data_IF_357220412235
#
_entry.id   IF_357220412235
#
_cell.length_a   1.000
_cell.length_b   1.000
_cell.length_c   1.000
_cell.angle_alpha   90.00
_cell.angle_beta   90.00
_cell.angle_gamma   90.00
#
_symmetry.space_group_name_H-M   'P 1'
#
loop_
_entity.id
_entity.type
_entity.pdbx_description
1 polymer ?
#
# COMPACT_ATOMS: atom_id res chain seq x y z
N UNK A 1 -8.30 4.89 26.11
CA UNK A 1 -9.47 4.98 26.56
C UNK A 1 -9.78 6.61 25.77
N UNK A 2 -11.33 6.10 26.00
CA UNK A 2 -11.98 7.14 25.27
C UNK A 2 -13.40 7.53 26.63
N UNK A 3 -13.86 9.11 26.25
CA UNK A 3 -14.55 9.54 26.90
C UNK A 3 -16.27 9.62 26.65
N UNK A 4 -17.08 9.20 26.90
CA UNK A 4 -18.73 9.42 26.60
C UNK A 4 -18.82 10.36 26.01
N UNK A 5 -19.79 10.62 24.46
CA UNK A 5 -20.37 11.64 24.18
C UNK A 5 -20.73 12.89 24.74
N UNK A 6 -21.09 12.33 25.90
CA UNK A 6 -22.11 13.36 26.58
C UNK A 6 -21.86 13.62 27.95
N UNK A 7 -21.50 12.95 28.39
CA UNK A 7 -20.91 12.89 30.07
C UNK A 7 -19.32 12.87 29.95
N UNK A 8 -18.47 12.96 31.17
CA UNK A 8 -17.18 12.83 31.98
C UNK A 8 -17.32 11.56 32.19
N UNK A 9 -17.65 10.12 31.49
CA UNK A 9 -17.32 8.98 31.83
C UNK A 9 -16.06 8.66 31.07
N UNK A 10 -15.21 7.60 31.52
CA UNK A 10 -14.30 7.17 30.54
C UNK A 10 -14.14 5.63 30.04
N UNK A 11 -14.42 5.26 28.61
CA UNK A 11 -14.42 3.66 28.53
C UNK A 11 -12.80 3.13 27.87
N UNK A 12 -12.61 1.98 27.98
CA UNK A 12 -11.87 1.26 27.33
C UNK A 12 -12.08 0.90 26.07
N UNK A 13 -13.16 0.83 25.34
CA UNK A 13 -13.49 0.39 24.18
C UNK A 13 -14.38 1.69 23.66
N UNK A 14 -15.11 1.97 22.16
CA UNK A 14 -15.99 2.75 21.94
C UNK A 14 -17.43 1.70 21.71
N UNK A 15 -17.09 0.41 21.85
CA UNK A 15 -18.66 -0.26 21.90
C UNK A 15 -18.99 -0.01 23.28
N UNK A 16 -17.95 0.09 24.25
CA UNK A 16 -18.39 0.69 25.73
C UNK A 16 -18.91 1.77 25.59
N UNK A 17 -18.85 2.73 25.16
CA UNK A 17 -19.14 4.29 25.07
C UNK A 17 -20.37 4.03 24.27
N UNK A 18 -20.80 3.65 23.13
CA UNK A 18 -21.90 3.50 22.49
C UNK A 18 -23.33 3.13 23.51
N UNK A 19 -22.82 1.77 24.03
CA UNK A 19 -24.01 1.25 25.00
C UNK A 19 -24.20 2.32 25.80
N UNK A 20 -23.51 2.60 26.55
CA UNK A 20 -23.63 3.82 27.27
C UNK A 20 -24.21 5.21 26.88
N UNK A 21 -23.86 5.44 25.78
CA UNK A 21 -24.80 6.49 25.07
C UNK A 21 -26.26 5.96 25.11
N UNK A 22 -26.21 5.07 24.61
CA UNK A 22 -27.64 4.39 24.25
C UNK A 22 -29.15 4.35 25.42
N UNK A 23 -28.03 3.95 26.36
CA UNK A 23 -28.55 3.62 28.04
C UNK A 23 -29.04 4.77 28.90
N UNK A 24 -27.91 5.30 29.31
CA UNK A 24 -28.19 6.63 29.94
C UNK A 24 -28.31 7.94 28.86
N UNK A 25 -27.98 8.02 28.16
CA UNK A 25 -28.32 9.66 27.17
C UNK A 25 -29.14 8.94 25.81
N UNK A 26 -29.92 8.33 25.90
CA UNK A 26 -30.77 7.60 25.39
C UNK A 26 -30.54 7.90 23.45
N UNK A 27 -28.95 7.83 23.60
CA UNK A 27 -28.70 7.98 21.91
C UNK A 27 -28.09 7.41 21.41
N UNK A 28 -28.64 6.42 20.32
CA UNK A 28 -27.92 5.01 19.53
C UNK A 28 -27.65 6.36 18.31
N UNK A 29 -26.14 5.69 18.27
CA UNK A 29 -25.57 6.38 16.87
C UNK A 29 -25.57 5.94 15.74
N UNK A 30 -25.73 4.51 15.52
CA UNK A 30 -26.57 3.94 14.35
C UNK A 30 -27.93 3.87 14.24
N UNK A 31 -28.81 4.75 15.22
CA UNK A 31 -30.02 5.35 14.61
C UNK A 31 -29.81 6.27 13.58
N UNK A 32 -28.97 7.21 13.91
CA UNK A 32 -28.35 8.44 13.12
C UNK A 32 -27.44 8.45 12.17
N UNK A 33 -27.04 7.20 11.67
CA UNK A 33 -26.17 6.98 10.85
C UNK A 33 -26.90 6.51 9.63
N UNK A 34 -27.92 5.61 10.12
CA UNK A 34 -28.98 5.03 9.63
C UNK A 34 -30.05 5.97 8.83
N UNK A 35 -30.46 6.48 10.16
CA UNK A 35 -31.35 8.14 9.27
C UNK A 35 -31.18 9.02 8.37
N UNK A 36 -29.48 9.07 8.80
CA UNK A 36 -28.93 10.05 7.74
C UNK A 36 -28.33 9.82 6.36
N UNK A 37 -28.01 8.37 6.77
CA UNK A 37 -27.31 7.51 5.48
C UNK A 37 -25.08 8.15 6.02
N UNK A 38 -25.06 8.23 7.09
CA UNK A 38 -23.81 8.56 6.96
C UNK A 38 -23.06 7.49 6.64
N UNK A 39 -21.38 7.84 5.25
CA UNK A 39 -20.59 7.49 5.49
C UNK A 39 -19.51 7.32 6.40
N UNK A 40 -18.50 6.78 6.04
CA UNK A 40 -17.22 6.86 7.32
C UNK A 40 -17.24 8.50 7.77
N UNK A 41 -16.98 9.69 6.45
CA UNK A 41 -16.77 10.88 6.65
C UNK A 41 -17.68 11.32 7.62
N UNK A 42 -19.06 11.13 7.20
CA UNK A 42 -20.34 12.03 7.62
C UNK A 42 -20.09 11.04 9.13
N UNK A 43 -19.69 10.25 9.64
CA UNK A 43 -19.61 9.99 11.09
C UNK A 43 -19.03 10.39 11.77
N UNK A 44 -17.56 10.51 11.03
CA UNK A 44 -16.28 10.71 11.76
C UNK A 44 -17.06 12.69 12.15
N UNK A 45 -17.31 13.49 11.01
CA UNK A 45 -17.97 14.65 11.09
C UNK A 45 -19.05 14.77 12.28
N UNK A 46 -19.99 13.54 12.73
CA UNK A 46 -20.55 13.78 13.58
C UNK A 46 -19.87 13.69 14.98
N UNK A 47 -19.10 12.55 15.14
CA UNK A 47 -18.48 12.68 16.62
C UNK A 47 -18.15 13.65 16.70
N UNK A 48 -17.11 14.97 15.90
CA UNK A 48 -16.32 15.84 16.32
C UNK A 48 -17.28 16.81 16.66
N UNK A 49 -18.32 16.81 15.53
CA UNK A 49 -19.31 18.29 16.08
C UNK A 49 -19.70 17.99 17.37
N UNK A 50 -20.23 16.43 17.81
CA UNK A 50 -20.98 15.89 19.40
C UNK A 50 -19.42 17.00 20.33
N UNK A 51 -17.97 16.57 20.08
CA UNK A 51 -17.08 16.78 20.91
C UNK A 51 -16.81 18.25 21.02
N UNK A 52 -17.15 18.74 19.94
CA UNK A 52 -16.87 20.60 19.41
C UNK A 52 -18.14 21.36 20.28
N UNK A 53 -19.10 20.72 19.81
CA UNK A 53 -20.43 21.99 20.37
C UNK A 53 -21.03 21.64 21.65
N UNK A 54 -20.84 20.34 21.96
CA UNK A 54 -21.81 19.33 23.09
C UNK A 54 -23.00 19.82 23.17
N UNK A 55 -23.70 19.18 21.46
CA UNK A 55 -25.26 19.31 21.63
C UNK A 55 -25.91 18.01 22.48
N UNK A 56 -27.02 18.15 23.37
CA UNK A 56 -27.83 17.51 23.70
C UNK A 56 -27.83 16.18 23.13
N UNK A 57 -28.52 15.13 23.29
CA UNK A 57 -29.35 13.94 22.74
C UNK A 57 -30.22 14.12 21.92
N UNK A 58 -30.96 14.63 22.45
CA UNK A 58 -32.43 15.15 22.09
C UNK A 58 -32.27 16.25 21.19
N UNK A 59 -31.54 17.06 20.45
CA UNK A 59 -31.03 17.81 19.91
C UNK A 59 -30.68 16.74 18.17
N UNK A 60 -29.57 15.65 18.03
CA UNK A 60 -29.33 15.09 17.89
C UNK A 60 -30.51 14.29 17.02
N UNK A 61 -31.10 13.50 17.85
CA UNK A 61 -32.29 12.98 17.88
C UNK A 61 -33.25 13.29 16.64
N UNK A 62 -33.50 14.69 16.82
CA UNK A 62 -34.79 15.51 16.54
C UNK A 62 -34.14 16.32 15.26
N UNK A 63 -32.93 16.46 14.48
CA UNK A 63 -32.38 17.00 13.39
C UNK A 63 -33.34 16.50 12.51
N UNK A 64 -33.37 16.95 11.47
CA UNK A 64 -33.30 17.33 9.48
C UNK A 64 -32.49 17.43 9.12
N UNK A 65 -32.02 17.57 8.04
CA UNK A 65 -31.67 17.84 6.59
C UNK A 65 -31.79 19.38 6.60
N UNK A 66 -30.73 20.05 6.87
CA UNK A 66 -29.66 20.34 6.61
C UNK A 66 -28.68 19.76 7.40
N UNK A 67 -27.68 19.01 7.35
CA UNK A 67 -27.03 18.29 8.86
C UNK A 67 -26.07 19.66 9.30
N UNK A 68 -25.56 20.10 10.78
CA UNK A 68 -24.85 21.03 11.11
C UNK A 68 -23.74 20.92 11.36
N UNK A 69 -23.08 19.85 10.73
CA UNK A 69 -21.77 19.21 10.68
C UNK A 69 -21.66 18.58 9.22
N UNK A 70 -21.89 19.57 8.13
CA UNK A 70 -21.51 19.08 6.84
C UNK A 70 -20.11 20.35 6.19
N UNK A 71 -19.67 20.60 7.20
CA UNK A 71 -18.48 21.69 6.90
C UNK A 71 -17.01 20.80 7.14
N UNK A 72 -15.81 20.96 6.66
CA UNK A 72 -15.18 20.27 6.21
C UNK A 72 -14.33 20.86 7.64
N UNK A 73 -14.93 21.43 8.69
CA UNK A 73 -13.88 21.49 10.13
C UNK A 73 -13.87 20.61 11.05
N UNK A 74 -15.15 19.73 10.61
CA UNK A 74 -15.44 18.42 11.55
C UNK A 74 -14.39 17.29 11.12
N UNK A 75 -14.01 17.71 10.31
CA UNK A 75 -12.77 15.95 9.78
C UNK A 75 -11.15 16.41 10.45
N UNK A 76 -11.47 17.63 11.41
CA UNK A 76 -10.26 17.53 11.94
C UNK A 76 -10.35 16.55 13.18
N UNK A 77 -9.95 15.97 13.78
CA UNK A 77 -9.98 15.63 15.50
C UNK A 77 -9.83 16.15 16.11
N UNK A 78 -11.25 16.65 17.32
CA UNK A 78 -11.62 17.46 18.11
C UNK A 78 -10.67 16.93 19.28
N UNK A 79 -10.63 15.79 19.59
CA UNK A 79 -9.83 15.03 20.28
C UNK A 79 -8.91 14.07 19.75
N UNK A 80 -7.44 14.62 20.47
CA UNK A 80 -6.44 13.11 19.99
C UNK A 80 -6.54 12.13 20.35
N UNK A 81 -6.61 10.79 19.63
CA UNK A 81 -6.59 9.42 19.83
C UNK A 81 -8.04 9.28 20.29
N UNK A 82 -9.03 9.60 19.84
CA UNK A 82 -9.92 9.24 19.98
C UNK A 82 -10.80 7.60 19.57
N UNK A 83 -11.01 6.87 20.12
CA UNK A 83 -11.00 5.73 19.64
C UNK A 83 -12.74 5.25 19.17
N UNK A 84 -13.15 6.77 18.97
CA UNK A 84 -14.31 6.80 18.55
C UNK A 84 -14.22 7.08 17.08
N UNK A 85 -13.26 7.84 16.31
CA UNK A 85 -12.79 7.80 15.50
C UNK A 85 -11.72 6.81 14.65
N UNK A 86 -11.30 5.95 15.42
CA UNK A 86 -10.76 4.63 14.89
C UNK A 86 -11.73 3.44 14.63
N UNK A 87 -12.86 3.95 15.16
CA UNK A 87 -13.60 2.69 14.96
C UNK A 87 -13.97 2.41 13.72
N UNK A 88 -14.83 0.83 13.26
CA UNK A 88 -15.15 1.10 12.05
C UNK A 88 -16.48 1.01 11.70
N UNK A 89 -17.44 1.64 11.14
CA UNK A 89 -18.74 2.27 11.30
C UNK A 89 -19.47 1.02 10.92
N UNK A 90 -19.00 -0.16 9.86
CA UNK A 90 -19.67 -1.35 9.45
C UNK A 90 -19.84 -2.16 10.38
N UNK A 91 -18.87 -2.24 11.37
CA UNK A 91 -19.48 -3.12 12.81
C UNK A 91 -20.44 -2.68 13.48
N UNK A 92 -20.79 -1.49 13.44
CA UNK A 92 -21.87 -0.60 14.55
C UNK A 92 -23.22 -1.03 13.74
N UNK A 93 -23.49 -1.36 12.19
CA UNK A 93 -24.77 -1.37 11.96
C UNK A 93 -25.16 -3.01 11.45
N UNK A 94 -24.43 -3.88 12.53
CA UNK A 94 -25.24 -5.45 11.83
C UNK A 94 -26.54 -5.46 11.73
N UNK A 95 -27.52 -5.97 11.14
CA UNK A 95 -29.20 -6.06 11.73
C UNK A 95 -28.99 -7.03 12.68
N UNK A 96 -29.67 -6.40 13.75
CA UNK A 96 -30.21 -7.18 14.96
C UNK A 96 -31.57 -7.86 14.09
N UNK A 97 -31.01 -8.96 14.16
CA UNK A 97 -32.43 -10.15 13.87
C UNK A 97 -33.13 -10.15 15.41
N UNK A 98 -33.71 -9.60 15.15
CA UNK A 98 -35.60 -9.72 15.82
C UNK A 98 -35.63 -10.32 15.89
N UNK A 99 -35.41 -11.53 17.31
CA UNK A 99 -35.83 -12.50 18.06
C UNK A 99 -37.45 -12.62 17.65
N UNK A 100 -37.88 -13.96 17.18
CA UNK A 100 -38.48 -14.53 17.51
C UNK A 100 -38.15 -16.21 17.03
N UNK A 101 -37.95 -17.41 18.14
CA UNK A 101 -38.22 -18.96 18.27
C UNK A 101 -37.86 -19.64 16.80
N UNK A 102 -36.75 -20.33 16.42
CA UNK A 102 -36.47 -21.80 16.37
C UNK A 102 -35.26 -22.17 16.06
N UNK A 103 -35.10 -22.67 17.18
CA UNK A 103 -33.46 -23.45 17.43
C UNK A 103 -32.62 -24.37 16.35
N UNK A 104 -33.13 -24.28 14.90
CA UNK A 104 -32.51 -25.09 13.78
C UNK A 104 -31.77 -23.81 12.58
N UNK A 105 -32.56 -22.65 12.81
CA UNK A 105 -31.86 -21.92 11.69
C UNK A 105 -30.49 -21.49 12.29
N UNK A 106 -30.23 -21.17 13.86
CA UNK A 106 -29.56 -20.37 14.34
C UNK A 106 -28.33 -20.99 14.56
N UNK A 107 -28.09 -22.41 14.02
CA UNK A 107 -27.09 -23.22 14.13
C UNK A 107 -26.17 -23.35 12.41
N UNK A 108 -27.07 -22.95 11.69
CA UNK A 108 -26.61 -23.21 9.87
C UNK A 108 -26.40 -21.58 10.06
N UNK A 109 -26.80 -20.71 10.55
CA UNK A 109 -26.48 -18.76 10.84
C UNK A 109 -25.39 -19.04 11.51
N UNK A 110 -24.92 -19.47 12.37
CA UNK A 110 -23.66 -19.30 12.99
C UNK A 110 -22.56 -20.03 12.65
N UNK A 111 -22.73 -21.54 11.61
CA UNK A 111 -22.03 -22.06 11.15
C UNK A 111 -21.23 -21.58 9.86
N UNK A 112 -22.60 -20.44 9.28
CA UNK A 112 -22.13 -19.78 8.10
C UNK A 112 -21.17 -18.47 8.35
N UNK A 113 -21.81 -18.00 9.87
CA UNK A 113 -20.40 -16.67 10.39
C UNK A 113 -19.12 -17.59 10.69
N UNK A 114 -19.26 -18.45 11.36
CA UNK A 114 -18.21 -18.98 11.56
C UNK A 114 -17.05 -19.30 10.47
N UNK A 115 -17.36 -19.96 9.18
CA UNK A 115 -16.91 -20.55 8.12
C UNK A 115 -16.09 -18.82 7.12
N UNK A 116 -17.23 -17.43 7.56
CA UNK A 116 -16.54 -16.68 7.22
C UNK A 116 -15.22 -16.07 8.08
N UNK A 117 -15.66 -15.96 9.21
CA UNK A 117 -14.72 -15.49 10.01
C UNK A 117 -13.49 -16.37 9.78
N UNK A 118 -13.16 -17.68 9.84
CA UNK A 118 -12.26 -18.79 9.38
C UNK A 118 -11.68 -18.45 8.59
N UNK A 119 -12.34 -18.24 7.03
CA UNK A 119 -11.64 -17.41 5.92
C UNK A 119 -11.25 -16.07 5.90
N UNK A 120 -11.61 -15.30 6.47
CA UNK A 120 -11.00 -13.95 7.17
C UNK A 120 -9.66 -14.10 8.22
N UNK A 121 -9.66 -14.77 8.80
CA UNK A 121 -8.38 -15.32 9.73
C UNK A 121 -7.46 -16.10 8.98
N UNK A 122 -7.36 -17.08 7.74
CA UNK A 122 -6.72 -17.62 7.47
C UNK A 122 -6.25 -16.81 5.94
N UNK A 123 -6.92 -15.41 5.64
CA UNK A 123 -6.88 -14.44 4.79
C UNK A 123 -5.19 -13.88 5.22
N UNK A 124 -5.73 -13.00 6.61
CA UNK A 124 -4.94 -12.34 7.57
C UNK A 124 -3.91 -12.90 7.73
N UNK A 125 -3.55 -14.21 8.42
CA UNK A 125 -2.86 -15.53 8.62
C UNK A 125 -1.61 -15.36 7.20
N UNK A 126 -2.42 -15.81 6.16
CA UNK A 126 -1.23 -15.55 4.71
C UNK A 126 -0.68 -13.97 4.85
N UNK A 127 -1.31 -13.00 4.99
CA UNK A 127 -1.00 -11.97 4.70
C UNK A 127 -0.20 -11.71 5.79
N UNK A 128 -0.34 -12.18 6.98
CA UNK A 128 1.16 -11.57 8.37
C UNK A 128 2.21 -12.71 7.83
N UNK A 129 2.10 -13.78 7.53
CA UNK A 129 3.01 -14.78 7.07
C UNK A 129 3.87 -14.05 6.10
N UNK A 130 3.66 -13.37 4.86
CA UNK A 130 4.18 -12.62 4.11
C UNK A 130 4.95 -11.69 4.74
N UNK A 131 4.34 -11.09 5.15
CA UNK A 131 4.60 -9.63 6.15
C UNK A 131 5.95 -10.10 7.06
N UNK A 132 6.01 -11.08 7.49
CA UNK A 132 7.15 -11.31 8.71
C UNK A 132 8.32 -11.71 7.43
N UNK A 133 7.81 -12.57 6.07
CA UNK A 133 8.89 -13.49 5.64
C UNK A 133 10.14 -11.35 4.96
N UNK A 134 9.08 -10.86 4.39
CA UNK A 134 9.38 -9.47 3.95
C UNK A 134 10.31 -8.47 5.46
N UNK A 135 9.93 -8.59 6.50
CA UNK A 135 9.92 -8.43 7.52
C UNK A 135 11.56 -8.82 7.71
N UNK A 136 11.86 -10.13 7.87
CA UNK A 136 12.97 -10.50 7.95
C UNK A 136 14.10 -10.42 6.40
N UNK A 137 13.53 -10.55 5.66
CA UNK A 137 14.52 -10.13 4.36
C UNK A 137 15.02 -8.51 4.49
N UNK A 138 13.96 -8.08 4.90
CA UNK A 138 14.29 -6.13 5.14
C UNK A 138 15.25 -5.95 6.55
N UNK A 139 14.64 -7.06 7.52
CA UNK A 139 16.23 -7.38 8.69
C UNK A 139 17.75 -7.60 8.17
N UNK A 140 17.12 -8.55 7.25
CA UNK A 140 18.63 -9.26 6.68
C UNK A 140 19.54 -8.17 5.87
N UNK A 141 19.17 -7.55 4.88
CA UNK A 141 19.31 -6.74 4.48
C UNK A 141 19.82 -5.48 5.19
N UNK A 142 19.19 -5.17 5.90
CA UNK A 142 19.81 -3.84 7.21
C UNK A 142 20.99 -4.56 7.61
N UNK A 143 21.50 -6.23 8.07
CA UNK A 143 22.62 -6.35 8.77
C UNK A 143 23.17 -6.46 7.63
N UNK A 144 23.57 -6.50 6.65
CA UNK A 144 24.32 -7.10 5.72
C UNK A 144 25.10 -5.48 4.98
N UNK A 145 24.39 -4.44 5.55
CA UNK A 145 24.35 -3.23 4.92
C UNK A 145 25.60 -2.93 6.31
N UNK A 146 24.81 -3.16 7.41
CA UNK A 146 25.44 -2.35 8.97
C UNK A 146 27.03 -3.24 9.00
N UNK A 147 27.11 -4.41 8.88
CA UNK A 147 27.91 -5.01 9.27
C UNK A 147 29.51 -5.52 8.07
N UNK A 148 29.01 -5.11 7.11
CA UNK A 148 30.43 -5.13 6.33
C UNK A 148 30.53 -3.51 5.83
N UNK A 149 30.00 -2.64 6.30
CA UNK A 149 30.73 -0.84 6.13
C UNK A 149 32.13 -0.65 7.13
N UNK A 150 32.33 -2.08 8.09
CA UNK A 150 33.74 -1.71 8.86
C UNK A 150 34.59 -1.93 7.89
N UNK A 151 34.95 -2.60 7.00
CA UNK A 151 36.31 -2.80 6.27
C UNK A 151 36.92 -1.81 5.48
N UNK A 152 36.24 -0.56 5.67
CA UNK A 152 36.92 0.65 5.24
C UNK A 152 37.98 1.34 5.85
N UNK A 153 39.45 0.14 6.29
CA UNK A 153 40.47 0.85 6.57
C UNK A 153 41.96 0.11 6.31
N UNK A 154 42.72 1.16 5.16
CA UNK A 154 43.17 0.48 4.83
C UNK A 154 42.64 0.02 3.09
N UNK A 155 43.43 0.62 1.91
CA UNK A 155 44.47 1.35 1.44
C UNK A 155 44.28 1.85 0.24
N UNK A 156 44.70 2.75 -0.22
CA UNK A 156 45.12 3.63 -1.47
C UNK A 156 44.52 3.05 -3.07
N UNK A 157 43.75 3.93 -3.59
CA UNK A 157 43.74 4.35 -5.17
C UNK A 157 44.66 3.18 -6.00
N UNK A 158 43.13 2.13 -6.55
CA UNK A 158 43.55 1.87 -8.61
C UNK A 158 42.26 1.82 -9.08
N UNK A 159 41.75 1.78 -10.14
CA UNK A 159 40.85 1.11 -10.78
C UNK A 159 39.66 0.57 -10.10
N UNK A 160 38.26 1.06 -10.51
CA UNK A 160 36.82 0.21 -10.80
C UNK A 160 36.75 -1.41 -11.14
N UNK A 161 38.04 -1.71 -11.79
CA UNK A 161 38.33 -3.33 -11.98
C UNK A 161 38.36 -4.33 -11.12
N UNK A 162 38.37 -3.75 -9.79
CA UNK A 162 38.67 -5.07 -8.87
C UNK A 162 37.97 -5.30 -7.74
N UNK A 163 36.87 -4.75 -7.98
CA UNK A 163 35.92 -5.11 -6.83
C UNK A 163 35.39 -6.59 -6.55
N UNK A 164 35.76 -7.18 -5.60
CA UNK A 164 35.68 -8.57 -5.20
C UNK A 164 34.19 -8.49 -5.34
N UNK A 165 33.99 -10.40 -5.87
CA UNK A 165 32.86 -10.91 -5.98
C UNK A 165 31.28 -10.45 -5.25
N UNK A 166 32.08 -10.73 -3.69
CA UNK A 166 31.67 -10.57 -2.46
C UNK A 166 30.84 -8.91 -2.61
N UNK A 167 31.83 -8.19 -2.91
CA UNK A 167 31.15 -6.71 -2.85
C UNK A 167 29.78 -6.12 -3.71
N UNK A 168 29.89 -7.26 -4.79
CA UNK A 168 28.83 -6.84 -6.00
C UNK A 168 27.29 -7.23 -5.23
N UNK A 169 27.39 -8.71 -4.79
CA UNK A 169 26.70 -9.61 -4.17
C UNK A 169 25.90 -8.91 -2.80
N UNK A 170 26.07 -7.89 -2.46
CA UNK A 170 25.37 -7.44 -1.59
C UNK A 170 24.76 -5.89 -1.74
N UNK A 171 25.67 -5.36 -3.24
CA UNK A 171 24.89 -4.18 -4.01
C UNK A 171 23.78 -5.03 -4.52
N UNK A 172 23.75 -5.89 -5.40
CA UNK A 172 22.60 -6.18 -6.04
C UNK A 172 21.17 -6.84 -4.87
N UNK A 173 21.84 -7.73 -4.16
CA UNK A 173 20.78 -7.86 -2.93
C UNK A 173 19.78 -6.87 -2.83
N UNK A 174 20.42 -5.76 -2.44
CA UNK A 174 19.51 -4.06 -2.15
C UNK A 174 18.94 -4.10 -3.21
N UNK A 175 19.04 -4.43 -4.44
CA UNK A 175 17.86 -4.15 -5.43
C UNK A 175 16.63 -5.62 -5.81
N UNK A 176 17.19 -6.11 -5.19
CA UNK A 176 16.38 -7.76 -5.28
C UNK A 176 14.76 -7.63 -4.40
N UNK A 177 15.06 -6.14 -3.46
CA UNK A 177 13.73 -6.11 -2.76
C UNK A 177 12.55 -4.86 -3.20
N UNK A 178 11.17 -5.04 -3.00
CA UNK A 178 10.13 -4.32 -3.91
C UNK A 178 10.31 -3.35 -3.20
N UNK A 179 10.97 -3.08 -2.12
CA UNK A 179 10.82 -1.10 -1.07
C UNK A 179 11.47 -0.30 -1.55
N UNK A 180 13.24 -0.38 -2.27
CA UNK A 180 13.99 0.35 -2.90
C UNK A 180 13.20 0.94 -4.64
N UNK A 181 12.80 -0.20 -5.08
CA UNK A 181 11.70 0.10 -6.22
C UNK A 181 10.55 0.68 -6.16
N UNK A 182 9.90 0.97 -4.63
CA UNK A 182 8.86 1.49 -4.49
C UNK A 182 8.88 3.24 -4.62
N UNK A 183 10.27 3.17 -3.67
CA UNK A 183 10.84 4.45 -3.27
C UNK A 183 11.18 5.27 -4.63
N UNK A 184 11.77 4.96 -5.33
CA UNK A 184 12.15 5.09 -6.70
C UNK A 184 11.24 5.44 -7.57
N UNK A 185 10.40 4.45 -7.84
CA UNK A 185 8.67 4.66 -8.44
C UNK A 185 7.98 5.76 -8.11
N UNK A 186 8.43 5.95 -6.79
CA UNK A 186 7.18 7.46 -5.79
C UNK A 186 7.90 8.68 -6.25
N UNK A 187 9.42 8.51 -6.61
CA UNK A 187 10.03 10.38 -6.81
C UNK A 187 9.44 9.99 -8.45
N UNK A 188 8.51 11.04 -8.32
CA UNK A 188 8.09 11.27 -9.56
C UNK A 188 8.89 12.52 -10.85
N UNK A 189 9.97 13.19 -10.01
CA UNK A 189 10.59 13.71 -10.56
C UNK A 189 11.47 13.03 -11.49
N UNK A 190 12.09 11.65 -11.12
CA UNK A 190 13.30 11.15 -11.64
C UNK A 190 12.24 10.61 -12.64
N UNK A 191 10.69 9.42 -12.48
CA UNK A 191 10.22 8.94 -13.07
C UNK A 191 9.35 9.95 -14.55
N UNK A 192 8.60 10.39 -14.00
CA UNK A 192 8.43 11.38 -15.24
C UNK A 192 8.95 11.89 -15.60
N UNK A 193 10.73 12.33 -15.83
CA UNK A 193 11.24 13.51 -16.41
C UNK A 193 11.73 11.93 -17.45
N UNK A 194 12.19 10.64 -17.11
CA UNK A 194 12.65 9.72 -18.24
C UNK A 194 11.14 9.44 -19.06
N UNK A 195 9.94 9.18 -18.77
CA UNK A 195 9.17 9.04 -19.46
C UNK A 195 8.45 9.90 -20.18
N UNK A 196 8.74 11.28 -20.08
CA UNK A 196 8.50 12.63 -21.23
C UNK A 196 9.93 12.44 -21.82
N UNK A 197 10.87 12.43 -21.55
CA UNK A 197 12.00 12.32 -22.95
C UNK A 197 11.32 11.59 -23.98
N UNK A 198 10.88 9.87 -23.50
CA UNK A 198 10.67 8.93 -24.10
C UNK A 198 9.60 9.46 -25.20
N UNK A 199 8.82 9.58 -24.40
CA UNK A 199 7.23 10.42 -25.09
C UNK A 199 7.23 11.43 -25.86
N UNK A 200 8.00 12.55 -25.73
CA UNK A 200 8.21 13.54 -26.70
C UNK A 200 9.69 13.47 -27.42
N UNK A 201 9.81 12.04 -27.86
CA UNK A 201 10.90 12.15 -28.97
C UNK A 201 10.70 10.39 -29.11
N UNK A 202 9.72 10.36 -29.66
CA UNK A 202 8.82 8.49 -30.53
C UNK A 202 10.45 8.47 -31.50
N UNK A 203 10.13 9.50 -32.57
CA UNK A 203 11.38 9.45 -33.35
C UNK A 203 12.86 8.56 -33.24
N UNK A 204 13.33 8.79 -31.96
CA UNK A 204 14.37 7.90 -31.58
C UNK A 204 14.10 6.58 -30.76
N UNK A 205 13.07 6.52 -30.59
CA UNK A 205 12.50 4.95 -30.55
C UNK A 205 11.36 4.08 -30.83
N UNK A 206 11.01 5.11 -32.38
CA UNK A 206 9.96 4.02 -33.14
C UNK A 206 11.16 2.76 -33.88
N UNK A 207 10.51 1.88 -33.63
CA UNK A 207 11.10 0.48 -34.80
C UNK A 207 12.74 0.45 -34.25
N UNK A 208 13.50 1.06 -33.06
CA UNK A 208 14.36 0.61 -32.79
C UNK A 208 14.58 -0.45 -31.44
N UNK A 209 15.96 -0.92 -31.94
CA UNK A 209 16.46 -2.14 -31.10
C UNK A 209 16.62 -1.16 -29.71
N UNK A 210 15.79 -1.54 -28.48
CA UNK A 210 16.61 -0.69 -27.16
C UNK A 210 17.10 -1.72 -26.08
N UNK A 211 18.20 -1.24 -25.81
CA UNK A 211 18.71 -1.89 -24.26
C UNK A 211 18.60 -0.69 -22.89
N UNK A 212 18.08 -1.42 -22.20
CA UNK A 212 17.77 -1.01 -20.82
C UNK A 212 18.58 -1.66 -19.32
N UNK A 213 19.64 -0.85 -19.07
CA UNK A 213 20.69 -1.81 -18.33
C UNK A 213 20.26 -1.18 -17.14
N UNK A 214 20.26 -2.24 -16.19
CA UNK A 214 19.98 -1.76 -14.70
C UNK A 214 18.10 -1.98 -14.81
N UNK A 215 17.62 -2.63 -15.57
CA UNK A 215 16.20 -2.61 -15.41
C UNK A 215 14.79 -2.59 -14.61
N UNK A 216 15.26 -3.27 -13.23
CA UNK A 216 14.72 -2.96 -12.34
C UNK A 216 13.46 -4.13 -12.57
N UNK A 217 12.12 -3.10 -12.27
CA UNK A 217 11.02 -3.52 -12.52
C UNK A 217 10.42 -3.27 -13.81
N UNK A 218 11.07 -2.79 -14.79
CA UNK A 218 10.95 -2.86 -15.86
C UNK A 218 10.41 -1.32 -16.70
N UNK A 219 10.26 -0.69 -15.62
CA UNK A 219 9.59 0.91 -16.22
C UNK A 219 9.99 1.56 -17.32
N UNK A 220 11.34 1.35 -17.48
CA UNK A 220 12.00 2.65 -18.35
C UNK A 220 11.32 1.76 -19.53
N UNK A 221 12.02 0.39 -19.73
CA UNK A 221 11.42 -0.93 -20.76
C UNK A 221 9.83 -0.72 -21.28
N UNK A 222 9.41 -0.83 -19.95
CA UNK A 222 7.54 -0.19 -21.15
C UNK A 222 7.41 0.99 -21.34
N UNK A 223 8.34 2.26 -21.57
CA UNK A 223 8.12 3.55 -21.52
C UNK A 223 8.62 3.57 -23.10
N UNK A 224 9.66 2.49 -23.76
CA UNK A 224 10.25 2.45 -24.98
C UNK A 224 9.33 1.91 -25.72
N UNK A 225 9.08 0.72 -24.82
CA UNK A 225 7.93 -0.23 -25.52
C UNK A 225 6.98 0.29 -26.25
N UNK A 226 5.91 1.61 -25.28
CA UNK A 226 4.96 2.69 -25.43
C UNK A 226 5.24 3.22 -26.84
N UNK A 227 6.36 3.95 -26.36
CA UNK A 227 7.13 4.99 -27.92
C UNK A 227 7.30 4.06 -29.28
N UNK A 228 6.89 3.10 -29.08
CA UNK A 228 7.21 2.23 -30.75
C UNK A 228 8.15 1.54 -30.67
N UNK A 229 9.12 1.16 -29.57
CA UNK A 229 10.68 0.76 -29.75
C UNK A 229 10.00 -0.76 -30.65
N UNK A 230 10.49 -1.43 -31.69
CA UNK A 230 10.85 -2.46 -32.48
C UNK A 230 10.96 -3.99 -30.96
N UNK A 231 11.93 -3.76 -30.10
CA UNK A 231 11.97 -4.45 -28.88
C UNK A 231 12.76 -4.19 -28.13
N UNK A 232 12.62 -4.27 -26.77
CA UNK A 232 13.04 -4.01 -26.01
C UNK A 232 14.33 -4.81 -25.40
N UNK A 233 15.45 -4.86 -25.00
CA UNK A 233 16.35 -6.16 -23.93
C UNK A 233 16.47 -5.20 -22.55
N UNK A 234 15.89 -5.51 -21.90
CA UNK A 234 15.92 -5.05 -20.04
C UNK A 234 17.29 -6.22 -19.93
N UNK A 235 18.07 -5.44 -18.90
CA UNK A 235 19.19 -6.35 -18.39
C UNK A 235 18.97 -5.51 -16.75
N UNK A 236 18.77 -6.86 -16.14
CA UNK A 236 19.44 -6.79 -14.57
C UNK A 236 19.69 -8.09 -13.68
N UNK A 237 21.06 -7.87 -12.46
CA UNK A 237 20.88 -8.88 -11.97
C UNK A 237 20.41 -9.37 -10.86
N UNK A 238 19.53 -8.87 -10.05
CA UNK A 238 18.64 -8.91 -9.41
C UNK A 238 17.66 -9.85 -9.05
N UNK A 239 17.36 -10.19 -8.06
CA UNK A 239 15.80 -11.14 -7.80
C UNK A 239 14.53 -10.24 -8.78
N UNK A 240 14.51 -9.00 -8.70
CA UNK A 240 13.82 -7.99 -9.35
C UNK A 240 13.34 -8.56 -10.75
N UNK A 241 14.05 -8.95 -11.50
CA UNK A 241 13.52 -9.50 -12.92
C UNK A 241 12.42 -10.38 -12.92
N UNK A 242 12.20 -11.24 -12.17
CA UNK A 242 11.04 -12.36 -12.22
C UNK A 242 10.09 -11.18 -11.71
N UNK A 243 9.91 -10.83 -11.19
CA UNK A 243 8.32 -9.80 -10.66
C UNK A 243 8.31 -8.44 -11.75
N UNK A 244 9.87 -8.31 -12.76
CA UNK A 244 9.39 -7.51 -13.96
C UNK A 244 9.11 -8.39 -15.48
N UNK A 245 9.27 -9.46 -15.15
CA UNK A 245 8.74 -10.57 -16.49
C UNK A 245 6.98 -10.66 -15.75
N UNK A 246 6.94 -10.53 -14.84
CA UNK A 246 5.24 -10.41 -14.73
C UNK A 246 4.48 -9.36 -14.93
N UNK A 247 4.94 -8.32 -14.60
CA UNK A 247 4.92 -7.02 -14.27
C UNK A 247 4.58 -6.76 -15.92
N UNK A 248 5.35 -6.73 -16.55
CA UNK A 248 5.39 -6.68 -18.40
C UNK A 248 4.51 -7.24 -19.06
N UNK A 249 4.22 -8.93 -18.49
CA UNK A 249 3.09 -10.01 -18.80
C UNK A 249 1.28 -9.05 -18.82
N UNK A 250 1.18 -8.66 -17.22
CA UNK A 250 0.32 -7.92 -17.01
C UNK A 250 -0.11 -6.78 -17.24
N UNK A 251 0.83 -6.17 -18.23
CA UNK A 251 0.79 -4.79 -19.05
C UNK A 251 0.92 -5.65 -21.04
N UNK A 252 0.64 -6.40 -21.49
CA UNK A 252 0.89 -7.23 -22.45
C UNK A 252 1.50 -7.01 -23.09
N UNK A 253 3.16 -6.48 -22.99
CA UNK A 253 4.13 -6.12 -23.45
C UNK A 253 5.84 -7.16 -23.92
N UNK A 254 5.20 -8.73 -23.33
CA UNK A 254 5.77 -9.57 -23.64
C UNK A 254 6.09 -10.05 -24.91
N UNK A 255 5.76 -9.74 -26.04
CA UNK A 255 6.02 -9.74 -27.12
C UNK A 255 6.90 -8.92 -27.48
N UNK A 256 7.08 -7.54 -26.78
CA UNK A 256 8.09 -6.71 -27.45
C UNK A 256 9.44 -6.52 -26.45
N UNK A 257 9.48 -6.68 -25.20
CA UNK A 257 10.21 -6.53 -24.21
C UNK A 257 10.66 -8.34 -24.05
N UNK A 258 11.89 -8.15 -24.14
CA UNK A 258 12.74 -9.55 -23.48
C UNK A 258 13.58 -9.21 -22.08
N UNK A 259 13.42 -9.45 -21.09
CA UNK A 259 13.92 -9.69 -19.81
C UNK A 259 15.35 -10.71 -19.88
N UNK A 260 16.43 -10.50 -19.34
CA UNK A 260 18.12 -10.89 -19.16
C UNK A 260 18.33 -11.22 -18.08
N UNK A 261 18.40 -11.64 -17.04
CA UNK A 261 19.17 -11.91 -15.79
C UNK A 261 20.40 -12.13 -16.10
N UNK A 262 21.17 -11.40 -15.37
CA UNK A 262 22.30 -11.08 -15.48
C UNK A 262 23.14 -9.95 -15.48
N UNK A 263 24.93 -9.82 -15.17
CA UNK A 263 25.30 -8.57 -15.36
C UNK A 263 25.51 -7.88 -17.03
N UNK A 264 24.81 -6.63 -16.72
CA UNK A 264 25.27 -6.35 -18.31
C UNK A 264 26.97 -6.99 -19.66
N UNK A 265 27.80 -6.87 -18.37
CA UNK A 265 28.94 -7.23 -19.24
C UNK A 265 29.14 -8.96 -19.36
N UNK A 266 28.45 -9.85 -18.53
CA UNK A 266 28.02 -11.25 -19.14
C UNK A 266 27.26 -11.78 -19.71
N UNK A 267 26.29 -10.96 -19.83
CA UNK A 267 25.02 -11.67 -20.23
C UNK A 267 24.89 -11.81 -21.71
N UNK A 268 24.60 -12.96 -22.00
CA UNK A 268 24.26 -13.38 -23.19
C UNK A 268 22.93 -12.53 -23.98
N UNK A 269 23.21 -11.72 -24.88
CA UNK A 269 22.02 -10.44 -25.52
C UNK A 269 21.65 -10.97 -26.87
N UNK A 270 20.39 -11.20 -27.08
CA UNK A 270 19.48 -11.85 -27.64
C UNK A 270 20.26 -11.04 -29.29
N UNK A 271 20.82 -9.92 -29.46
CA UNK A 271 21.15 -9.47 -30.60
C UNK A 271 22.84 -8.20 -30.14
N UNK A 272 23.73 -8.70 -31.22
CA UNK A 272 24.93 -7.89 -31.23
C UNK A 272 25.09 -6.22 -31.01
N UNK A 273 23.94 -5.88 -31.67
CA UNK A 273 24.10 -4.43 -31.34
C UNK A 273 22.15 -3.75 -31.14
N UNK A 274 22.51 -2.55 -30.26
CA UNK A 274 21.26 -1.77 -30.30
C UNK A 274 21.18 -0.40 -30.94
N UNK A 275 19.94 0.10 -31.11
CA UNK A 275 20.34 1.49 -31.66
C UNK A 275 20.37 2.41 -30.67
N UNK A 276 19.71 2.13 -29.17
CA UNK A 276 19.48 3.02 -27.98
C UNK A 276 19.73 2.32 -26.68
N UNK A 277 20.86 2.86 -25.95
CA UNK A 277 20.68 2.25 -24.20
C UNK A 277 19.85 3.24 -23.89
N UNK A 278 19.14 3.32 -23.20
CA UNK A 278 18.48 3.58 -21.50
C UNK A 278 19.33 2.97 -20.26
N UNK A 279 19.32 3.46 -19.37
CA UNK A 279 19.40 3.35 -17.98
C UNK A 279 19.50 4.42 -16.91
N UNK A 280 19.19 4.31 -16.13
CA UNK A 280 19.03 5.03 -14.39
C UNK A 280 19.81 4.28 -13.81
N UNK A 281 21.36 4.88 -13.69
CA UNK A 281 22.55 4.62 -12.98
C UNK A 281 23.06 5.71 -11.93
N UNK A 282 22.27 6.67 -11.64
CA UNK A 282 22.73 7.38 -11.05
C UNK A 282 22.30 7.47 -9.08
#
# INVERSE_FOLDING_TARGET
RTRCLFCDRLFSSAEGVFSHCKTEHQFNVCDVIKKHGLDFYGYVKLINFVRSKKPTAAYLSALSSPLPWEGEEYLKPELEDDLLLQFDIEDLCEPANILPSNGLNDTMMLLEQLKHAEHRARLAEAALARAQDDLQKMKQFAQDFVMNADVRSSSSSSAIADLQEDEDGVYFSSYGHYGIHEEMLKDKVRTESYRDFIYQNPHIFKDKVVLDVGCGTGILSMFAAKAGAKKVIGVDQSEIVYQAMDIIRLNKLENIITLVKGRIEEADLPSEKVDVIISEWM
#
